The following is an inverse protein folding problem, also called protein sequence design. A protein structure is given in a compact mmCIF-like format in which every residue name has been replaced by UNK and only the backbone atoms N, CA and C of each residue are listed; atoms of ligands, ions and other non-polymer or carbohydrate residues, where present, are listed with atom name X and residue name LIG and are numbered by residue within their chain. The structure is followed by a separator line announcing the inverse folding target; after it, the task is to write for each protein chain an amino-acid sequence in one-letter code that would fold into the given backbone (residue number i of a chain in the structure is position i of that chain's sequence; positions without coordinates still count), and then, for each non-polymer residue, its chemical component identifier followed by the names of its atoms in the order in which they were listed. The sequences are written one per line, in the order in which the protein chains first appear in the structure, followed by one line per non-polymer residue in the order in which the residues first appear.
data_IF_960259889237
#
_entry.id   IF_960259889237
#
_cell.length_a   1.000
_cell.length_b   1.000
_cell.length_c   1.000
_cell.angle_alpha   90.00
_cell.angle_beta   90.00
_cell.angle_gamma   90.00
#
_symmetry.space_group_name_H-M   'P 1'
#
loop_
_entity.id
_entity.type
_entity.pdbx_description
1 polymer ?
#
# COMPACT_ATOMS: atom_id res chain seq x y z
N UNK A 1 24.80 2.10 -16.34
CA UNK A 1 23.90 1.46 -14.52
C UNK A 1 22.78 1.30 -15.53
N UNK A 2 22.27 -0.31 -14.69
CA UNK A 2 21.51 -1.21 -15.12
C UNK A 2 20.25 -0.80 -14.34
N UNK A 3 19.27 -0.73 -15.19
CA UNK A 3 17.67 0.24 -14.40
C UNK A 3 17.00 -0.66 -13.34
N UNK A 4 16.62 -0.23 -12.79
CA UNK A 4 16.19 -0.68 -11.10
C UNK A 4 15.07 -1.33 -12.14
N UNK A 5 14.58 -2.72 -12.06
CA UNK A 5 14.13 -3.43 -12.28
C UNK A 5 12.85 -3.74 -11.51
N UNK A 6 11.70 -3.50 -11.36
CA UNK A 6 10.18 -2.94 -10.72
C UNK A 6 9.38 -3.97 -10.72
N UNK A 7 8.47 -4.68 -10.25
CA UNK A 7 8.02 -5.69 -10.14
C UNK A 7 6.66 -5.50 -9.70
N UNK A 8 5.38 -6.44 -9.98
CA UNK A 8 4.38 -6.60 -8.18
C UNK A 8 5.33 -7.18 -7.58
N UNK A 9 4.38 -6.66 -6.16
CA UNK A 9 5.10 -7.07 -4.71
C UNK A 9 6.35 -6.06 -4.48
N UNK A 10 6.77 -5.21 -4.96
CA UNK A 10 7.72 -4.18 -4.22
C UNK A 10 7.09 -3.23 -3.90
N UNK A 11 7.63 -2.55 -2.56
CA UNK A 11 7.34 -1.26 -2.80
C UNK A 11 8.49 -0.21 -2.84
N UNK A 12 7.74 0.54 -3.64
CA UNK A 12 7.91 2.18 -3.87
C UNK A 12 7.85 3.29 -3.14
N UNK A 13 9.34 3.25 -2.33
CA UNK A 13 9.36 4.45 -0.94
C UNK A 13 9.63 5.84 -1.47
N UNK A 14 8.37 6.30 -1.33
CA UNK A 14 8.45 8.47 -2.01
C UNK A 14 10.16 8.81 -1.14
N UNK A 15 11.14 9.60 -2.44
CA UNK A 15 12.11 10.19 -2.06
C UNK A 15 11.75 11.29 -0.79
N UNK A 16 12.28 11.41 0.44
CA UNK A 16 12.26 12.65 1.82
C UNK A 16 11.84 13.97 1.12
N UNK A 17 12.24 14.18 -0.01
CA UNK A 17 11.81 15.95 -0.40
C UNK A 17 10.87 15.73 -1.95
N UNK A 18 10.04 14.64 -1.69
CA UNK A 18 8.76 14.77 -2.76
C UNK A 18 7.77 15.06 -2.54
N UNK A 19 7.66 16.41 -3.58
CA UNK A 19 6.71 17.79 -3.09
C UNK A 19 5.23 17.09 -3.25
N UNK A 20 4.92 16.06 -4.29
CA UNK A 20 3.53 15.85 -4.05
C UNK A 20 3.14 15.13 -2.74
N UNK A 21 1.72 15.97 -2.57
CA UNK A 21 1.48 15.83 -1.24
C UNK A 21 0.95 14.51 -0.77
N UNK A 22 0.39 13.80 -1.97
CA UNK A 22 -0.47 12.62 -2.12
C UNK A 22 0.67 11.53 -2.34
N UNK A 23 1.99 11.71 -1.81
CA UNK A 23 2.92 10.79 -1.98
C UNK A 23 4.33 10.97 -0.90
N UNK A 24 4.20 12.03 -0.30
CA UNK A 24 5.06 12.62 0.51
C UNK A 24 5.21 11.59 1.37
N UNK A 25 6.43 11.40 2.14
CA UNK A 25 6.67 9.89 2.80
C UNK A 25 5.90 8.83 2.70
N UNK A 26 5.46 8.67 1.61
CA UNK A 26 4.52 7.21 1.18
C UNK A 26 5.40 6.00 1.32
N UNK A 27 5.11 4.80 1.67
CA UNK A 27 5.47 3.42 1.51
C UNK A 27 4.33 2.99 0.28
N UNK A 28 4.42 2.65 -1.30
CA UNK A 28 2.96 2.39 -2.16
C UNK A 28 3.81 0.80 -2.15
N UNK A 29 2.80 0.20 -1.98
CA UNK A 29 2.46 -1.76 -2.62
C UNK A 29 2.21 -1.34 -3.89
N UNK A 30 3.39 -1.80 -4.66
CA UNK A 30 3.00 -2.06 -6.11
C UNK A 30 2.07 -3.74 -6.31
N UNK A 31 1.28 -3.59 -6.86
CA UNK A 31 0.36 -4.78 -6.81
C UNK A 31 -0.02 -5.44 -8.58
N UNK A 32 -0.10 -4.36 -9.18
CA UNK A 32 0.20 -4.54 -10.60
C UNK A 32 1.49 -4.20 -11.36
N UNK A 33 2.01 -4.21 -12.50
CA UNK A 33 3.10 -3.52 -13.45
C UNK A 33 2.89 -4.77 -14.63
N UNK A 34 2.95 -3.79 -15.68
CA UNK A 34 2.45 -4.30 -16.89
C UNK A 34 2.99 -2.98 -17.95
N UNK A 35 2.72 -3.59 -19.17
CA UNK A 35 3.06 -2.62 -20.33
C UNK A 35 2.50 -1.02 -20.45
N UNK A 36 0.54 -1.72 -19.44
CA UNK A 36 0.15 -0.51 -19.85
C UNK A 36 -0.21 0.41 -18.81
N UNK A 37 0.94 -0.16 -17.52
CA UNK A 37 0.82 0.67 -16.23
C UNK A 37 0.65 0.29 -15.57
N UNK A 38 0.80 0.66 -13.80
CA UNK A 38 0.89 0.17 -12.14
C UNK A 38 -0.32 0.26 -11.70
N UNK A 39 -0.25 -0.47 -10.97
CA UNK A 39 -1.46 -0.34 -10.03
C UNK A 39 -0.84 -0.55 -8.08
N UNK A 40 -0.87 0.61 -7.32
CA UNK A 40 -0.15 0.38 -6.30
C UNK A 40 -0.98 1.04 -4.72
N UNK A 41 -0.78 0.76 -3.27
CA UNK A 41 -1.72 1.48 -2.73
C UNK A 41 -0.95 2.27 -1.61
N UNK A 42 -1.33 3.25 -1.05
CA UNK A 42 -0.38 3.58 -0.04
C UNK A 42 -0.38 3.12 1.08
N UNK A 43 0.68 2.16 1.95
CA UNK A 43 0.32 1.44 3.05
C UNK A 43 0.13 2.13 4.57
N UNK A 44 0.48 3.78 4.15
CA UNK A 44 1.02 4.45 5.75
C UNK A 44 -0.01 5.34 5.96
N UNK A 45 -1.05 5.70 5.17
CA UNK A 45 -2.08 6.97 5.40
C UNK A 45 -3.41 6.37 6.22
N UNK A 46 -3.58 6.20 6.88
CA UNK A 46 -4.80 5.92 7.48
C UNK A 46 -5.47 6.95 7.88
N UNK A 47 -6.62 6.35 7.23
CA UNK A 47 -8.00 7.48 7.58
C UNK A 47 -8.64 7.26 9.03
N UNK A 48 -9.57 8.51 9.22
CA UNK A 48 -9.78 8.30 10.41
C UNK A 48 -11.28 7.87 10.41
N UNK A 49 -11.57 7.10 9.42
CA UNK A 49 -12.77 6.52 9.09
C UNK A 49 -12.80 5.05 9.27
N UNK A 50 -13.62 4.24 9.62
CA UNK A 50 -14.01 2.76 10.09
C UNK A 50 -14.44 1.72 8.61
N UNK A 51 -14.37 1.32 8.54
CA UNK A 51 -14.60 0.73 7.24
C UNK A 51 -15.92 0.11 7.48
N UNK A 52 -16.61 0.05 8.45
CA UNK A 52 -18.21 -0.54 8.39
C UNK A 52 -18.71 0.42 8.26
N UNK A 53 -18.52 1.72 8.49
CA UNK A 53 -19.69 3.48 8.25
C UNK A 53 -19.15 3.27 6.60
N UNK A 54 -18.37 2.94 6.23
CA UNK A 54 -17.54 3.54 4.48
C UNK A 54 -18.13 2.67 3.33
N UNK A 55 -18.68 1.54 3.91
CA UNK A 55 -19.25 0.58 3.38
C UNK A 55 -20.74 0.37 3.41
N UNK A 56 -22.21 0.13 2.59
CA UNK A 56 -22.93 -0.22 2.86
C UNK A 56 -22.87 -1.71 2.78
N UNK A 57 -24.03 -2.39 4.00
CA UNK A 57 -24.76 -3.26 4.01
C UNK A 57 -23.17 -4.01 4.96
N UNK A 58 -22.14 -3.43 5.06
CA UNK A 58 -20.68 -3.96 5.57
C UNK A 58 -20.95 -4.76 7.29
N UNK A 59 -20.38 -5.99 7.45
CA UNK A 59 -20.49 -6.61 8.65
C UNK A 59 -19.42 -5.18 9.77
N UNK A 60 -20.50 -5.55 11.30
CA UNK A 60 -18.87 -4.84 11.45
C UNK A 60 -18.01 -5.30 11.84
N UNK A 61 -17.28 -4.48 11.84
CA UNK A 61 -15.50 -4.63 11.81
C UNK A 61 -14.60 -3.83 12.60
N UNK A 62 -14.07 -3.83 13.07
CA UNK A 62 -13.16 -2.76 13.94
C UNK A 62 -11.81 -2.56 12.93
N UNK A 63 -11.87 -2.49 11.91
CA UNK A 63 -11.04 -2.34 11.03
C UNK A 63 -11.09 -0.33 10.34
N UNK A 64 -9.84 0.36 10.06
CA UNK A 64 -9.99 1.24 9.22
C UNK A 64 -9.56 1.08 7.85
N UNK A 65 -9.97 2.57 7.33
CA UNK A 65 -9.43 2.49 5.79
C UNK A 65 -8.16 3.56 5.85
N UNK A 66 -7.46 2.93 4.62
CA UNK A 66 -6.25 4.10 4.51
C UNK A 66 -6.58 4.46 2.92
N UNK A 67 -5.89 5.48 2.90
CA UNK A 67 -5.52 6.45 1.58
C UNK A 67 -4.85 5.35 0.47
N UNK A 68 -5.59 4.91 -0.29
CA UNK A 68 -4.71 4.25 -1.02
C UNK A 68 -4.24 5.20 -2.29
N UNK A 69 -4.09 6.21 -2.58
CA UNK A 69 -3.95 7.02 -3.61
C UNK A 69 -4.99 8.01 -4.48
N UNK A 70 -4.60 9.15 -5.06
CA UNK A 70 -5.15 9.79 -5.96
C UNK A 70 -6.41 9.32 -6.66
N UNK A 71 -6.03 8.38 -7.30
CA UNK A 71 -6.79 7.64 -8.71
C UNK A 71 -8.46 7.01 -8.07
N UNK A 72 -9.24 7.17 -8.24
CA UNK A 72 -11.12 6.42 -8.30
C UNK A 72 -10.86 6.86 -6.62
N UNK A 73 -11.13 7.70 -5.96
CA UNK A 73 -10.92 8.15 -4.43
C UNK A 73 -12.18 7.55 -4.41
N UNK A 74 -13.39 6.81 -4.54
CA UNK A 74 -14.88 6.55 -4.82
C UNK A 74 -14.79 5.22 -4.76
N UNK A 75 -14.00 4.44 -5.18
CA UNK A 75 -14.00 2.71 -4.78
C UNK A 75 -12.86 2.46 -3.52
N UNK A 76 -13.50 1.33 -3.50
CA UNK A 76 -12.76 0.46 -2.10
C UNK A 76 -12.21 -0.49 -2.34
N UNK A 77 -10.66 -0.53 -1.98
CA UNK A 77 -9.51 -1.47 -2.61
C UNK A 77 -9.17 -2.48 -1.38
N UNK A 78 -8.76 -3.96 -1.40
CA UNK A 78 -8.58 -4.57 0.16
C UNK A 78 -7.24 -5.55 -0.24
N UNK A 79 -6.64 -5.45 0.85
CA UNK A 79 -5.08 -6.46 0.93
C UNK A 79 -5.20 -7.35 1.76
N UNK A 80 -5.13 -8.62 1.66
CA UNK A 80 -5.60 -9.86 2.99
C UNK A 80 -4.61 -10.54 2.31
N UNK A 81 -4.33 -12.04 3.24
CA UNK A 81 -3.81 -12.64 3.74
C UNK A 81 -4.41 -14.34 3.23
N UNK A 82 -5.76 -14.05 2.93
CA UNK A 82 -6.75 -15.27 2.87
C UNK A 82 -6.82 -15.06 1.40
N UNK A 83 -6.00 -15.74 0.89
CA UNK A 83 -6.20 -16.30 -0.67
C UNK A 83 -7.00 -17.18 -1.43
N UNK A 84 -6.75 -18.30 -0.40
CA UNK A 84 -7.36 -19.52 -0.22
C UNK A 84 -8.75 -19.77 -0.01
N UNK A 85 -9.40 -18.78 0.63
CA UNK A 85 -10.64 -18.63 1.06
C UNK A 85 -11.35 -17.82 0.49
N UNK A 86 -10.75 -17.06 -0.08
CA UNK A 86 -11.27 -15.68 -1.09
C UNK A 86 -11.12 -16.38 -2.96
N UNK A 87 -11.99 -16.44 -3.36
CA UNK A 87 -12.28 -16.52 -5.01
C UNK A 87 -11.84 -15.26 -5.03
N UNK A 88 -11.35 -15.36 -6.59
CA UNK A 88 -11.37 -14.31 -7.25
C UNK A 88 -10.00 -13.45 -6.99
N UNK A 89 -9.09 -13.42 -5.54
CA UNK A 89 -8.04 -13.02 -5.02
C UNK A 89 -6.79 -13.21 -5.84
N UNK A 90 -6.24 -11.68 -6.50
CA UNK A 90 -5.07 -12.05 -7.61
C UNK A 90 -3.52 -11.92 -5.85
N UNK A 91 -2.74 -12.98 -6.00
CA UNK A 91 -1.47 -12.95 -5.43
C UNK A 91 -0.59 -11.98 -6.03
N UNK A 92 -0.62 -10.87 -4.74
CA UNK A 92 0.47 -9.77 -5.13
C UNK A 92 1.95 -10.10 -4.84
N UNK A 93 1.94 -11.03 -3.82
CA UNK A 93 3.54 -11.68 -2.75
C UNK A 93 3.43 -12.28 -1.76
N UNK A 94 3.97 -13.04 -1.26
CA UNK A 94 3.82 -14.03 -0.31
C UNK A 94 2.99 -13.52 0.62
N UNK A 95 1.47 -14.11 0.57
CA UNK A 95 0.94 -14.11 2.22
C UNK A 95 -0.03 -12.77 1.82
N UNK A 96 0.08 -11.52 0.53
CA UNK A 96 -0.44 -10.76 0.07
C UNK A 96 -1.30 -11.07 -1.01
N UNK A 97 -2.64 -10.84 -0.85
CA UNK A 97 -3.63 -10.94 -2.05
C UNK A 97 -3.89 -9.30 -2.43
N UNK A 98 -4.73 -9.41 -3.70
CA UNK A 98 -5.60 -8.60 -3.93
C UNK A 98 -6.99 -8.32 -4.40
N UNK A 99 -8.14 -8.10 -3.87
CA UNK A 99 -9.14 -8.29 -4.47
C UNK A 99 -10.09 -9.64 -4.08
N UNK A 100 -10.73 -9.96 -5.17
CA UNK A 100 -11.68 -11.27 -4.28
C UNK A 100 -13.11 -10.88 -4.60
N UNK A 101 -13.88 -12.01 -3.85
CA UNK A 101 -15.56 -11.91 -3.55
C UNK A 101 -15.54 -11.12 -2.82
N UNK A 102 -16.14 -9.99 -2.95
CA UNK A 102 -16.81 -8.98 -1.60
C UNK A 102 -17.66 -9.58 -0.84
N UNK A 103 -18.78 -10.40 -1.62
CA UNK A 103 -20.01 -10.90 -0.62
C UNK A 103 -19.28 -11.42 0.36
N UNK A 104 -17.99 -12.84 -0.46
CA UNK A 104 -17.90 -14.02 0.55
C UNK A 104 -16.75 -13.13 1.31
N UNK A 105 -16.22 -12.23 1.45
CA UNK A 105 -15.65 -11.29 2.28
C UNK A 105 -15.96 -11.06 3.87
N UNK A 106 -17.62 -10.55 3.27
CA UNK A 106 -18.65 -10.01 3.65
C UNK A 106 -18.81 -11.37 4.77
N UNK A 107 -19.12 -12.28 4.49
CA UNK A 107 -19.66 -13.52 5.00
C UNK A 107 -18.77 -14.28 6.12
N UNK A 108 -17.31 -14.01 5.11
CA UNK A 108 -15.78 -14.75 6.09
C UNK A 108 -15.71 -13.38 7.27
N UNK A 109 -16.28 -12.81 7.47
CA UNK A 109 -15.68 -11.45 8.44
C UNK A 109 -16.81 -11.69 9.15
N UNK A 110 -17.83 -11.97 8.89
CA UNK A 110 -19.65 -12.05 9.82
C UNK A 110 -19.43 -13.44 10.74
N UNK A 111 -18.12 -14.08 10.17
CA UNK A 111 -18.04 -15.21 10.67
C UNK A 111 -16.90 -15.82 11.53
N UNK A 112 -16.18 -14.28 11.93
CA UNK A 112 -14.87 -14.41 12.26
C UNK A 112 -13.66 -15.00 11.75
N UNK A 113 -13.75 -15.88 10.66
CA UNK A 113 -12.93 -16.34 9.82
C UNK A 113 -11.71 -15.05 8.58
N UNK A 114 -11.97 -14.11 8.83
CA UNK A 114 -11.06 -12.38 8.53
C UNK A 114 -11.37 -12.00 9.23
N UNK A 115 -9.88 -11.41 10.56
CA UNK A 115 -9.95 -10.38 11.35
C UNK A 115 -9.20 -9.44 10.96
N UNK A 116 -9.19 -7.87 11.78
CA UNK A 116 -8.84 -6.41 11.57
C UNK A 116 -7.07 -6.88 11.36
N UNK A 117 -6.76 -7.66 11.78
CA UNK A 117 -5.27 -8.01 12.05
C UNK A 117 -4.89 -8.51 10.51
N UNK A 118 -5.68 -9.30 9.88
CA UNK A 118 -5.54 -10.07 8.08
C UNK A 118 -5.83 -9.52 6.81
N UNK A 119 -6.39 -8.35 7.00
CA UNK A 119 -6.60 -7.99 5.75
C UNK A 119 -6.88 -5.68 6.40
N UNK A 120 -6.50 -5.23 5.12
CA UNK A 120 -6.37 -3.94 5.44
C UNK A 120 -7.32 -3.31 4.13
N UNK A 121 -7.71 -2.24 4.31
CA UNK A 121 -8.96 -1.64 3.04
C UNK A 121 -8.13 -0.15 2.71
N UNK A 122 -8.28 0.41 1.73
CA UNK A 122 -7.91 0.98 0.73
C UNK A 122 -9.40 1.93 0.02
N UNK A 123 -8.68 3.37 0.61
CA UNK A 123 -9.86 4.03 -0.73
C UNK A 123 -8.92 4.90 -1.66
N UNK A 124 -9.20 4.58 -3.14
CA UNK A 124 -8.76 4.42 -4.07
C UNK A 124 -7.34 4.38 -3.66
N UNK A 125 -6.57 4.66 -5.36
CA UNK A 125 -5.46 3.48 -5.56
C UNK A 125 -4.15 4.99 -6.43
N UNK A 126 -2.93 4.19 -6.11
CA UNK A 126 -1.71 4.99 -6.62
C UNK A 126 -1.60 4.09 -8.51
N UNK A 127 -2.03 5.50 -9.24
CA UNK A 127 -2.04 4.33 -10.45
C UNK A 127 -1.11 5.40 -11.45
N UNK A 128 -0.32 4.31 -12.01
CA UNK A 128 0.66 5.14 -13.22
C UNK A 128 0.52 4.53 -14.90
N UNK A 129 0.57 5.42 -15.79
CA UNK A 129 0.32 5.19 -17.30
C UNK A 129 1.66 4.50 -17.68
N UNK A 130 1.38 4.35 -18.65
CA UNK A 130 2.29 3.51 -19.17
C UNK A 130 3.69 4.74 -19.28
N UNK A 131 4.97 3.57 -18.73
CA UNK A 131 6.12 4.17 -18.60
C UNK A 131 6.56 5.25 -18.07
N UNK A 132 5.42 5.75 -17.12
CA UNK A 132 5.54 7.02 -16.34
C UNK A 132 6.30 6.65 -14.93
N UNK A 133 6.38 5.30 -14.09
CA UNK A 133 6.60 4.91 -13.25
C UNK A 133 8.17 4.86 -13.25
N UNK A 134 8.33 3.96 -14.98
CA UNK A 134 10.33 3.73 -15.01
C UNK A 134 10.94 5.30 -15.05
N UNK A 135 10.21 6.13 -15.54
CA UNK A 135 10.74 7.71 -15.86
C UNK A 135 10.86 8.08 -14.33
N UNK A 136 9.70 7.83 -13.30
CA UNK A 136 9.92 8.33 -11.76
C UNK A 136 10.84 7.84 -11.61
N UNK A 137 11.11 6.06 -11.72
CA UNK A 137 12.55 5.92 -11.13
C UNK A 137 13.54 6.29 -11.44
N UNK A 138 13.73 6.58 -12.80
CA UNK A 138 15.10 7.31 -13.55
C UNK A 138 15.25 8.83 -12.71
N UNK A 139 14.12 9.25 -12.66
CA UNK A 139 14.45 10.81 -11.99
C UNK A 139 14.99 10.61 -10.51
N UNK A 140 14.48 8.97 -10.13
CA UNK A 140 14.91 9.02 -8.42
C UNK A 140 14.24 9.56 -7.68
N UNK A 141 12.39 9.73 -7.88
CA UNK A 141 11.61 9.78 -7.29
C UNK A 141 10.94 8.90 -6.18
N UNK A 142 11.53 7.29 -6.69
CA UNK A 142 11.01 6.34 -5.88
C UNK A 142 12.50 5.55 -5.18
N UNK A 143 12.33 5.10 -4.33
CA UNK A 143 13.05 4.14 -4.10
C UNK A 143 12.45 2.63 -4.07
N UNK A 144 12.95 1.62 -4.45
CA UNK A 144 12.56 0.13 -4.39
C UNK A 144 13.12 -0.74 -3.48
N UNK A 145 12.28 -0.92 -2.62
CA UNK A 145 12.38 -1.52 -1.31
C UNK A 145 11.63 -3.42 -1.80
N UNK A 146 11.99 -4.17 -0.67
CA UNK A 146 11.03 -5.62 -0.56
C UNK A 146 10.18 -5.32 0.47
N UNK A 147 9.01 -6.09 -0.08
CA UNK A 147 7.94 -6.17 0.83
C UNK A 147 8.43 -7.18 1.48
N UNK A 148 8.02 -7.42 2.96
CA UNK A 148 7.49 -8.03 3.94
C UNK A 148 5.92 -7.51 4.28
N UNK A 149 4.93 -8.97 4.92
CA UNK A 149 3.88 -9.16 5.44
C UNK A 149 3.78 -8.43 6.53
N UNK A 150 4.51 -8.28 7.59
CA UNK A 150 4.71 -7.57 8.73
C UNK A 150 4.26 -6.28 8.28
N UNK A 151 4.99 -5.31 6.77
CA UNK A 151 4.36 -3.64 7.02
C UNK A 151 2.94 -3.77 6.68
N UNK A 152 2.25 -4.40 6.32
CA UNK A 152 0.88 -4.74 6.34
C UNK A 152 0.12 -4.72 7.35
N UNK A 153 0.62 -5.92 8.01
CA UNK A 153 -0.23 -6.23 9.02
C UNK A 153 0.31 -5.91 10.83
N UNK A 154 1.47 -6.08 10.96
CA UNK A 154 1.89 -6.07 12.54
C UNK A 154 2.62 -4.64 12.63
N UNK A 155 2.81 -3.42 11.43
CA UNK A 155 3.88 -2.63 12.02
C UNK A 155 2.64 -1.47 11.79
N UNK A 156 2.47 0.10 13.17
CA UNK A 156 2.21 0.97 12.84
C UNK A 156 1.82 1.38 11.18
N UNK A 157 1.03 1.77 10.86
CA UNK A 157 1.52 2.75 9.85
C UNK A 157 2.63 4.06 10.05
N UNK A 158 2.60 4.35 10.98
CA UNK A 158 3.26 5.96 11.44
C UNK A 158 4.73 5.27 11.49
N UNK A 159 5.40 5.80 10.75
CA UNK A 159 7.04 5.54 11.08
C UNK A 159 7.18 4.33 10.02
N UNK A 160 6.32 4.06 9.18
CA UNK A 160 6.53 2.31 7.86
C UNK A 160 7.27 2.52 7.09
N UNK A 161 6.87 4.11 6.44
CA UNK A 161 7.98 4.21 5.31
C UNK A 161 9.76 4.62 5.84
N UNK A 162 10.00 4.95 7.26
CA UNK A 162 11.18 4.89 8.02
C UNK A 162 11.62 3.59 7.93
N UNK A 163 11.11 3.05 8.67
CA UNK A 163 11.37 1.57 8.68
C UNK A 163 11.53 0.78 7.66
N UNK A 164 11.27 0.53 6.18
CA UNK A 164 11.54 0.02 5.29
C UNK A 164 12.55 0.83 4.82
N UNK A 165 12.76 2.02 4.35
CA UNK A 165 13.61 3.09 4.16
C UNK A 165 15.29 2.50 4.65
N UNK A 166 15.05 2.50 6.20
CA UNK A 166 16.25 1.42 7.24
C UNK A 166 16.09 0.32 6.73
N UNK A 167 15.46 -0.48 7.01
CA UNK A 167 15.51 -1.92 6.40
C UNK A 167 16.35 -1.92 5.33
N UNK A 168 16.27 -1.47 4.40
CA UNK A 168 16.90 -1.66 2.61
C UNK A 168 18.69 -1.11 3.22
N UNK A 169 18.60 -0.24 4.18
CA UNK A 169 20.38 -0.19 4.75
C UNK A 169 21.05 0.53 3.79
N UNK A 170 22.58 0.76 4.24
CA UNK A 170 23.48 1.62 3.65
C UNK A 170 22.81 2.82 3.79
N UNK A 171 22.99 3.92 2.71
CA UNK A 171 22.36 4.93 2.59
C UNK A 171 21.41 5.43 2.52
N UNK A 172 20.33 4.42 2.60
CA UNK A 172 19.05 4.87 3.07
C UNK A 172 18.71 4.76 4.49
N UNK A 173 19.36 3.81 5.12
CA UNK A 173 19.20 4.14 6.49
C UNK A 173 19.69 5.76 7.75
N UNK A 174 20.41 6.23 6.63
CA UNK A 174 20.48 7.52 7.08
C UNK A 174 19.79 8.91 6.45
N UNK A 175 19.27 8.23 5.17
CA UNK A 175 17.82 9.14 4.44
C UNK A 175 16.56 9.03 5.18
N UNK A 176 16.50 7.87 5.91
CA UNK A 176 14.99 7.39 7.01
C UNK A 176 15.08 8.43 8.37
N UNK A 177 16.63 8.76 8.50
CA UNK A 177 16.73 9.60 9.80
C UNK A 177 16.18 10.92 9.54
N UNK A 178 16.31 11.94 8.26
CA UNK A 178 16.17 12.75 7.99
C UNK A 178 14.84 13.29 8.74
N UNK A 179 14.63 14.41 9.16
CA UNK A 179 13.52 15.25 9.55
C UNK A 179 12.49 15.29 8.47
N UNK A 180 11.27 15.24 8.55
CA UNK A 180 10.26 15.97 7.62
C UNK A 180 10.26 17.46 8.06
N UNK A 181 10.92 18.16 6.78
CA UNK A 181 11.44 19.19 7.08
C UNK A 181 9.85 20.38 6.70
N UNK A 182 8.86 20.33 6.68
CA UNK A 182 7.70 20.35 6.77
C UNK A 182 7.06 20.15 8.15
N UNK A 183 7.63 19.51 9.53
CA UNK A 183 7.10 19.53 10.79
C UNK A 183 7.70 21.23 11.20
N UNK A 184 8.51 21.87 10.48
CA UNK A 184 8.92 23.43 11.01
C UNK A 184 8.00 24.78 10.48
N UNK A 185 6.72 24.70 10.63
CA UNK A 185 5.37 25.92 11.27
C UNK A 185 4.40 25.54 12.23
#
# INVERSE_FOLDING_TARGET
MTKPVVKAGDVLLAEPFMLDPNFRRSAVLLCEHNEQGSIGFILNKKLDMKVDRLIADFPEFDGYAFYGGPVQTDTIHYLHAHGDILEGSVKVCENIYWGGDFEQLKDHIRNGLITPDSIRFFVGYSGWSEGQLESELEWGSWVVGEMDEIYLYDLPPEGLWTQIMSDKGNVYSVIAQMPDEMVLN
#
